data_IF_128811592390
#
_entry.id   IF_128811592390
#
_cell.length_a   1.000
_cell.length_b   1.000
_cell.length_c   1.000
_cell.angle_alpha   90.00
_cell.angle_beta   90.00
_cell.angle_gamma   90.00
#
_symmetry.space_group_name_H-M   'P 1'
#
loop_
_entity.id
_entity.type
_entity.pdbx_description
1 polymer ?
#
# COMPACT_ATOMS: atom_id res chain seq x y z
N UNK A 1 -13.81 6.12 -0.59
CA UNK A 1 -14.41 6.93 0.80
C UNK A 1 -14.82 8.23 0.21
N UNK A 2 -16.23 8.57 0.82
CA UNK A 2 -17.08 10.01 0.35
C UNK A 2 -16.63 10.98 1.20
N UNK A 3 -15.90 11.74 0.82
CA UNK A 3 -15.87 12.77 1.77
C UNK A 3 -16.85 13.92 1.76
N UNK A 4 -17.97 13.93 2.76
CA UNK A 4 -18.66 15.45 2.69
C UNK A 4 -18.22 16.15 3.32
N UNK A 5 -18.15 17.56 3.27
CA UNK A 5 -17.93 18.88 4.29
C UNK A 5 -18.68 19.66 3.76
N UNK A 6 -19.55 20.12 5.12
CA UNK A 6 -20.47 20.90 5.26
C UNK A 6 -19.93 22.00 6.37
N UNK A 7 -19.79 23.39 5.61
CA UNK A 7 -19.32 24.80 6.34
C UNK A 7 -20.73 25.52 6.23
N UNK A 8 -20.76 25.56 7.44
CA UNK A 8 -22.83 26.57 7.56
C UNK A 8 -22.16 27.77 8.65
N UNK A 9 -22.09 28.72 8.10
CA UNK A 9 -21.68 30.31 8.63
C UNK A 9 -23.13 31.13 8.17
N UNK A 10 -23.25 31.41 9.87
CA UNK A 10 -24.62 32.24 10.26
C UNK A 10 -24.14 33.12 10.62
N UNK A 11 -24.26 34.91 9.85
CA UNK A 11 -24.21 36.02 10.78
C UNK A 11 -25.65 36.90 10.25
N UNK A 12 -26.00 37.92 11.07
CA UNK A 12 -27.25 38.14 11.60
C UNK A 12 -27.92 38.82 9.78
N UNK A 13 -27.54 38.53 8.77
CA UNK A 13 -28.33 38.88 7.62
C UNK A 13 -27.31 38.29 6.47
N UNK A 14 -26.81 37.50 6.95
CA UNK A 14 -26.12 36.61 5.81
C UNK A 14 -25.90 35.19 5.94
N UNK A 15 -26.32 34.39 5.11
CA UNK A 15 -25.67 33.05 5.51
C UNK A 15 -24.83 32.42 4.45
N UNK A 16 -23.97 31.72 4.24
CA UNK A 16 -23.33 31.28 3.60
C UNK A 16 -22.87 29.46 3.72
N UNK A 17 -23.73 28.50 2.69
CA UNK A 17 -23.57 27.41 2.63
C UNK A 17 -22.43 27.06 1.52
N UNK A 18 -21.38 26.89 1.90
CA UNK A 18 -20.62 25.45 1.36
C UNK A 18 -20.81 24.42 1.59
N UNK A 19 -21.22 23.13 0.57
CA UNK A 19 -21.21 21.90 0.38
C UNK A 19 -20.18 21.38 -0.18
N UNK A 20 -19.21 20.82 -0.01
CA UNK A 20 -18.08 20.04 -0.87
C UNK A 20 -18.69 18.69 -0.61
N UNK A 21 -18.79 17.82 -1.12
CA UNK A 21 -18.55 16.27 -2.09
C UNK A 21 -16.99 15.75 -2.73
N UNK A 22 -16.92 15.16 -1.85
CA UNK A 22 -15.05 14.50 -2.66
C UNK A 22 -15.39 12.95 -2.79
N UNK A 23 -15.97 12.78 -3.91
CA UNK A 23 -16.48 11.23 -3.89
C UNK A 23 -15.20 10.53 -4.49
N UNK A 24 -14.35 9.90 -3.87
CA UNK A 24 -13.13 8.59 -4.13
C UNK A 24 -13.81 7.51 -4.50
N UNK A 25 -14.99 7.20 -5.66
CA UNK A 25 -15.69 5.74 -5.99
C UNK A 25 -15.97 6.06 -7.14
N UNK A 26 -15.82 4.67 -7.71
CA UNK A 26 -15.66 4.59 -9.60
C UNK A 26 -17.44 4.31 -10.19
N UNK A 27 -18.33 4.98 -8.64
CA UNK A 27 -20.05 4.66 -9.11
C UNK A 27 -20.30 6.11 -9.68
N UNK A 28 -19.88 5.88 -10.92
CA UNK A 28 -21.14 7.38 -10.72
C UNK A 28 -22.11 7.82 -10.80
N UNK A 29 -22.63 8.76 -9.78
CA UNK A 29 -23.90 8.89 -9.85
C UNK A 29 -24.88 8.98 -10.87
N UNK A 30 -25.67 8.15 -10.77
CA UNK A 30 -27.32 8.05 -12.26
C UNK A 30 -27.54 9.45 -12.30
N UNK A 31 -28.02 10.13 -11.19
CA UNK A 31 -28.68 11.09 -10.80
C UNK A 31 -28.24 12.63 -11.51
N UNK A 32 -27.24 12.49 -10.78
CA UNK A 32 -25.88 13.41 -11.40
C UNK A 32 -25.57 13.52 -12.96
N UNK A 33 -25.64 12.09 -13.84
CA UNK A 33 -25.96 12.06 -14.88
C UNK A 33 -26.62 12.25 -15.60
N UNK A 34 -28.10 11.75 -15.54
CA UNK A 34 -29.52 12.53 -15.58
C UNK A 34 -29.63 13.78 -15.64
N UNK A 35 -29.09 14.49 -14.74
CA UNK A 35 -29.22 16.14 -15.18
C UNK A 35 -28.19 16.46 -16.14
N UNK A 36 -27.27 15.79 -15.87
CA UNK A 36 -26.17 16.19 -17.07
C UNK A 36 -26.47 16.49 -18.29
N UNK A 37 -27.18 14.95 -18.62
CA UNK A 37 -27.67 14.38 -20.06
C UNK A 37 -28.78 15.59 -20.54
N UNK A 38 -29.59 16.02 -19.66
CA UNK A 38 -30.69 17.14 -19.90
C UNK A 38 -30.20 18.40 -20.29
N UNK A 39 -28.79 19.07 -19.95
CA UNK A 39 -28.27 19.98 -20.20
C UNK A 39 -27.10 20.19 -21.16
N UNK A 40 -26.40 18.75 -21.34
CA UNK A 40 -25.32 18.70 -22.71
C UNK A 40 -25.11 17.34 -22.53
N UNK A 41 -26.03 16.60 -23.28
CA UNK A 41 -25.77 14.94 -23.73
C UNK A 41 -24.11 14.55 -24.09
N UNK A 42 -23.23 15.26 -25.00
CA UNK A 42 -22.21 15.37 -24.87
C UNK A 42 -20.94 15.34 -24.18
N UNK A 43 -21.11 15.94 -22.38
CA UNK A 43 -20.51 15.94 -21.50
C UNK A 43 -21.08 14.16 -20.55
N UNK A 44 -22.01 14.05 -20.67
CA UNK A 44 -22.17 12.36 -20.35
C UNK A 44 -21.10 10.91 -21.29
N UNK A 45 -20.65 11.14 -22.07
CA UNK A 45 -20.27 10.22 -22.95
C UNK A 45 -18.72 10.68 -23.06
N UNK A 46 -17.99 11.83 -22.81
CA UNK A 46 -16.98 12.07 -22.06
C UNK A 46 -16.53 11.71 -20.73
N UNK A 47 -17.47 12.08 -19.64
CA UNK A 47 -17.57 11.68 -18.50
C UNK A 47 -17.62 9.90 -17.99
N UNK A 48 -18.46 9.30 -18.91
CA UNK A 48 -18.05 7.82 -19.37
C UNK A 48 -16.84 7.44 -19.54
N UNK A 49 -15.96 8.16 -20.82
CA UNK A 49 -14.59 7.57 -21.64
C UNK A 49 -13.57 8.08 -20.28
N UNK A 50 -13.85 8.91 -19.59
CA UNK A 50 -12.72 9.60 -18.53
C UNK A 50 -12.75 8.67 -17.35
N UNK A 51 -14.23 7.65 -16.98
CA UNK A 51 -14.04 6.83 -15.80
C UNK A 51 -13.67 6.11 -16.18
N UNK A 52 -14.05 5.65 -17.54
CA UNK A 52 -13.15 3.82 -18.28
C UNK A 52 -11.77 3.82 -17.91
N UNK A 53 -11.01 5.28 -18.50
CA UNK A 53 -9.33 5.35 -18.49
C UNK A 53 -9.37 5.74 -17.27
N UNK A 54 -9.72 6.09 -16.53
CA UNK A 54 -9.41 6.23 -14.96
C UNK A 54 -9.07 4.81 -13.96
N UNK A 55 -10.55 4.12 -14.59
CA UNK A 55 -10.39 2.46 -14.02
C UNK A 55 -9.62 1.85 -14.46
N UNK A 56 -9.21 1.39 -15.81
CA UNK A 56 -7.84 0.87 -16.57
C UNK A 56 -7.11 1.50 -15.98
N UNK A 57 -6.65 2.72 -15.63
CA UNK A 57 -5.50 3.17 -15.33
C UNK A 57 -5.15 2.87 -13.70
N UNK A 58 -6.18 2.67 -12.52
CA UNK A 58 -6.19 1.96 -11.42
C UNK A 58 -5.93 0.57 -11.10
N UNK A 59 -6.83 -0.17 -12.31
CA UNK A 59 -6.24 -1.84 -12.38
C UNK A 59 -4.89 -1.85 -12.62
N UNK A 60 -4.33 -1.18 -13.65
CA UNK A 60 -2.70 -1.05 -13.82
C UNK A 60 -2.10 -1.37 -13.04
N UNK A 61 -2.48 0.07 -11.79
CA UNK A 61 -2.04 -0.01 -10.78
C UNK A 61 -1.72 -0.60 -9.85
N UNK A 62 -2.86 -1.19 -9.52
CA UNK A 62 -3.13 -2.51 -8.50
C UNK A 62 -2.08 -3.75 -8.65
N UNK A 63 -2.53 -4.03 -10.46
CA UNK A 63 -1.47 -5.39 -10.37
C UNK A 63 0.10 -5.02 -10.71
N UNK A 64 0.40 -3.99 -10.97
CA UNK A 64 2.45 -3.39 -10.92
C UNK A 64 2.28 -3.19 -9.13
N UNK A 65 1.74 -2.72 -8.13
CA UNK A 65 1.74 -2.65 -6.88
C UNK A 65 1.79 -4.18 -6.49
N UNK A 66 0.90 -5.12 -6.90
CA UNK A 66 0.67 -6.65 -6.24
C UNK A 66 1.80 -7.21 -6.47
N UNK A 67 2.45 -7.14 -7.96
CA UNK A 67 3.73 -7.84 -8.56
C UNK A 67 4.92 -7.12 -8.13
N UNK A 68 5.45 -5.85 -7.38
CA UNK A 68 6.61 -5.06 -6.85
C UNK A 68 6.16 -5.31 -5.36
N UNK A 69 5.22 -5.74 -4.27
CA UNK A 69 4.85 -6.30 -3.34
C UNK A 69 5.18 -7.83 -2.91
N UNK A 70 5.15 -8.49 -4.43
CA UNK A 70 5.76 -10.05 -4.33
C UNK A 70 6.85 -10.02 -4.49
N UNK A 71 7.78 -9.44 -5.25
CA UNK A 71 8.86 -9.53 -5.25
C UNK A 71 9.44 -8.77 -3.92
N UNK A 72 9.47 -8.09 -3.50
CA UNK A 72 10.21 -7.37 -2.25
C UNK A 72 9.30 -8.61 -1.48
N UNK A 73 8.58 -9.55 -1.52
CA UNK A 73 8.63 -10.53 -0.23
C UNK A 73 9.30 -11.75 -0.74
N UNK A 74 9.56 -11.95 -1.54
CA UNK A 74 10.84 -12.96 -2.10
C UNK A 74 11.45 -12.33 -2.09
N UNK A 75 12.10 -11.32 -2.08
CA UNK A 75 13.52 -11.11 -2.48
C UNK A 75 14.28 -10.95 -0.34
N UNK A 76 13.26 -10.22 0.20
CA UNK A 76 13.14 -10.24 1.83
C UNK A 76 13.16 -11.87 2.50
N UNK A 77 12.66 -12.75 1.91
CA UNK A 77 12.95 -14.31 2.26
C UNK A 77 14.64 -14.75 1.76
N UNK A 78 14.49 -14.39 0.47
CA UNK A 78 16.35 -14.71 0.24
C UNK A 78 17.20 -14.54 0.96
N UNK A 79 17.15 -12.95 0.70
CA UNK A 79 18.18 -12.35 1.69
C UNK A 79 17.73 -12.76 3.20
N UNK A 80 17.02 -13.50 3.93
CA UNK A 80 16.85 -13.52 5.35
C UNK A 80 17.54 -15.32 5.02
N UNK A 81 17.10 -15.63 4.22
CA UNK A 81 17.78 -17.59 4.08
C UNK A 81 19.44 -17.02 3.73
N UNK A 82 19.68 -16.70 2.91
CA UNK A 82 21.30 -16.26 2.93
C UNK A 82 21.95 -16.05 4.21
N UNK A 83 21.48 -14.98 4.92
CA UNK A 83 21.98 -14.87 5.97
C UNK A 83 21.86 -15.65 7.39
N UNK A 84 20.85 -16.83 7.44
CA UNK A 84 20.73 -17.86 8.43
C UNK A 84 21.61 -18.80 7.90
N UNK A 85 21.25 -19.13 6.21
CA UNK A 85 22.89 -20.19 5.84
C UNK A 85 24.00 -19.72 6.21
N UNK A 86 24.52 -18.39 5.68
CA UNK A 86 25.65 -18.06 5.80
C UNK A 86 25.97 -17.82 7.42
N UNK A 87 24.84 -17.58 8.34
CA UNK A 87 25.45 -17.63 9.85
C UNK A 87 25.71 -18.73 10.89
N UNK A 88 25.05 -20.29 10.22
CA UNK A 88 25.22 -21.64 10.49
C UNK A 88 26.41 -22.07 9.88
N UNK A 89 26.72 -21.93 8.79
CA UNK A 89 27.90 -22.38 8.15
C UNK A 89 29.41 -21.69 8.40
N UNK A 90 28.98 -20.48 8.60
CA UNK A 90 30.26 -19.53 9.33
C UNK A 90 30.72 -20.22 11.36
N UNK A 91 29.64 -20.05 11.61
CA UNK A 91 29.93 -20.99 13.15
C UNK A 91 30.10 -21.91 13.35
N UNK A 92 29.77 -22.91 12.21
CA UNK A 92 30.50 -24.42 11.94
C UNK A 92 32.18 -24.35 12.04
N UNK A 93 32.00 -23.44 10.83
CA UNK A 93 33.67 -23.21 9.98
C UNK A 93 34.58 -22.67 11.22
N UNK A 94 34.03 -21.55 12.03
CA UNK A 94 34.61 -21.44 13.03
C UNK A 94 35.17 -21.76 14.46
N UNK A 95 33.72 -22.76 14.67
CA UNK A 95 33.74 -23.78 15.74
C UNK A 95 35.00 -24.97 15.25
N UNK A 96 35.17 -25.17 13.99
CA UNK A 96 36.04 -26.32 13.53
C UNK A 96 37.93 -25.71 13.94
N UNK A 97 37.88 -24.53 13.66
CA UNK A 97 38.90 -24.03 14.04
C UNK A 97 39.56 -23.77 15.34
N UNK A 98 38.46 -24.35 16.53
CA UNK A 98 39.03 -23.85 17.73
C UNK A 98 38.14 -22.91 18.27
N UNK A 99 37.97 -21.76 17.68
CA UNK A 99 37.21 -20.44 17.87
C UNK A 99 35.86 -20.13 18.71
N UNK A 100 35.54 -21.09 19.77
CA UNK A 100 34.46 -20.75 20.28
C UNK A 100 33.49 -19.97 20.34
N UNK A 101 34.56 -18.94 21.08
CA UNK A 101 33.70 -17.45 22.01
C UNK A 101 33.26 -16.75 20.30
N UNK A 102 34.19 -17.07 18.77
CA UNK A 102 33.75 -16.67 17.79
C UNK A 102 32.37 -17.27 16.72
N UNK A 103 32.36 -18.59 17.00
CA UNK A 103 31.21 -19.39 16.66
C UNK A 103 30.13 -18.94 17.72
N UNK A 104 30.04 -18.49 18.81
CA UNK A 104 29.34 -18.76 19.77
C UNK A 104 28.40 -17.17 18.96
N UNK A 105 28.98 -16.18 18.76
CA UNK A 105 28.40 -14.84 18.52
C UNK A 105 27.82 -14.38 17.47
N UNK A 106 28.90 -15.40 16.18
CA UNK A 106 28.01 -15.75 15.02
C UNK A 106 26.79 -16.30 14.87
N UNK A 107 26.82 -17.16 15.87
CA UNK A 107 25.32 -17.99 15.99
C UNK A 107 24.28 -16.98 16.58
N UNK A 108 24.84 -16.70 17.83
CA UNK A 108 23.97 -15.52 18.52
C UNK A 108 23.23 -14.61 17.82
N UNK A 109 24.21 -13.75 16.76
CA UNK A 109 23.50 -13.01 16.53
C UNK A 109 22.79 -12.69 15.15
N UNK A 110 23.44 -13.72 14.62
CA UNK A 110 22.51 -14.28 13.07
C UNK A 110 21.43 -14.73 13.07
N UNK A 111 21.00 -15.48 14.11
CA UNK A 111 20.17 -16.29 14.41
C UNK A 111 18.99 -15.70 14.87
N UNK A 112 19.16 -14.63 16.38
CA UNK A 112 18.99 -13.41 17.36
C UNK A 112 18.32 -12.27 16.12
N UNK A 113 19.36 -11.89 14.54
CA UNK A 113 18.49 -11.04 14.14
C UNK A 113 18.01 -11.41 12.90
N UNK A 114 17.73 -12.99 12.64
CA UNK A 114 16.25 -13.59 12.32
C UNK A 114 15.30 -13.52 13.02
N UNK A 115 15.31 -13.81 14.17
CA UNK A 115 14.27 -14.43 15.56
C UNK A 115 13.29 -12.86 15.84
N UNK A 116 14.34 -11.61 15.67
CA UNK A 116 13.60 -10.71 15.40
C UNK A 116 12.84 -10.39 14.46
N UNK A 117 13.82 -10.37 13.18
CA UNK A 117 12.95 -9.69 12.03
C UNK A 117 11.75 -10.23 11.86
N UNK A 118 11.72 -11.92 12.39
CA UNK A 118 10.16 -12.47 11.84
C UNK A 118 9.14 -11.95 13.04
N UNK A 119 9.83 -12.00 14.22
CA UNK A 119 8.26 -11.41 15.53
C UNK A 119 8.42 -10.44 15.56
N UNK A 120 8.91 -9.34 14.48
CA UNK A 120 7.74 -7.63 14.34
C UNK A 120 7.18 -7.40 12.85
N UNK A 121 7.56 -8.55 12.24
CA UNK A 121 6.58 -9.03 11.09
C UNK A 121 5.33 -9.28 11.30
N UNK A 122 4.55 -10.32 12.73
CA UNK A 122 3.29 -10.27 13.24
C UNK A 122 2.69 -9.45 13.58
N UNK A 123 3.33 -7.92 13.70
CA UNK A 123 2.85 -6.77 14.62
C UNK A 123 2.52 -5.73 13.74
N UNK A 124 2.14 -5.95 12.34
CA UNK A 124 1.71 -4.81 11.65
C UNK A 124 0.67 -5.89 10.68
#
# INVERSE_FOLDING_TARGET
>A
MAKNTQIKARNANSEIHLSHSQVDSPILDVRSLEHLQQFRPDIVDFVVEQTKKEAEHRRKQDSRMISYTFIERIGALLLGAFIGVGSIAGAIYAAILGFETLATTIAAVGLGSLAVAFLRRDKK
#
